data_IF_866984303141
#
_entry.id   IF_866984303141
#
_cell.length_a   1.000
_cell.length_b   1.000
_cell.length_c   1.000
_cell.angle_alpha   90.00
_cell.angle_beta   90.00
_cell.angle_gamma   90.00
#
_symmetry.space_group_name_H-M   'P 1'
#
loop_
_entity.id
_entity.type
_entity.pdbx_description
1 polymer ?
#
# COMPACT_ATOMS: atom_id res chain seq x y z
N UNK A 1 5.49 5.51 38.83
CA UNK A 1 5.64 4.15 38.43
C UNK A 1 7.27 4.24 37.55
N UNK A 2 8.31 3.54 37.73
CA UNK A 2 9.21 3.37 37.58
C UNK A 2 9.20 3.25 35.92
N UNK A 3 9.89 4.23 34.87
CA UNK A 3 10.31 3.88 33.08
C UNK A 3 10.54 2.98 33.12
N UNK A 4 10.46 1.68 32.47
CA UNK A 4 11.41 0.53 32.65
C UNK A 4 11.59 0.76 30.92
N UNK A 5 12.77 1.10 30.47
CA UNK A 5 13.48 2.14 29.36
C UNK A 5 13.65 0.16 28.64
N UNK A 6 13.26 -0.44 27.86
CA UNK A 6 13.22 -1.61 27.35
C UNK A 6 14.96 -1.25 26.91
N UNK A 7 15.89 -2.65 27.09
CA UNK A 7 17.31 -2.66 27.29
C UNK A 7 17.34 -3.46 25.72
N UNK A 8 16.53 -4.40 25.06
CA UNK A 8 16.50 -4.55 23.46
C UNK A 8 15.28 -3.57 22.81
N UNK A 9 16.35 -3.05 22.02
CA UNK A 9 15.89 -1.78 21.03
C UNK A 9 15.16 -2.84 19.96
N UNK A 10 14.90 -3.38 19.39
CA UNK A 10 14.78 -4.01 17.89
C UNK A 10 13.66 -4.96 18.26
N UNK A 11 12.65 -4.77 17.44
CA UNK A 11 11.73 -5.95 16.87
C UNK A 11 12.29 -6.88 16.42
N UNK A 12 11.80 -8.26 17.05
CA UNK A 12 12.40 -9.42 16.39
C UNK A 12 11.25 -10.06 15.20
N UNK A 13 12.39 -10.85 14.46
CA UNK A 13 11.73 -10.98 13.02
C UNK A 13 10.39 -11.76 12.98
N UNK A 14 10.02 -12.20 14.01
CA UNK A 14 8.84 -13.13 14.40
C UNK A 14 8.03 -12.23 14.90
N UNK A 15 8.33 -11.14 15.52
CA UNK A 15 7.24 -10.17 15.92
C UNK A 15 7.05 -9.05 14.26
N UNK A 16 8.22 -8.77 14.01
CA UNK A 16 7.98 -7.84 12.49
C UNK A 16 7.00 -8.80 11.89
N UNK A 17 6.87 -10.08 11.75
CA UNK A 17 6.09 -10.87 10.56
C UNK A 17 4.89 -10.40 11.19
N UNK A 18 4.20 -10.54 12.74
CA UNK A 18 2.78 -10.47 12.97
C UNK A 18 2.55 -8.61 12.45
N UNK A 19 3.28 -8.06 12.99
CA UNK A 19 3.18 -6.70 12.76
C UNK A 19 2.96 -6.01 11.75
N UNK A 20 3.43 -6.43 10.45
CA UNK A 20 4.01 -5.72 8.97
C UNK A 20 3.45 -6.55 8.18
N UNK A 21 2.11 -5.91 7.31
CA UNK A 21 1.18 -6.99 6.71
C UNK A 21 2.35 -7.48 5.02
N UNK A 22 2.44 -8.87 5.73
CA UNK A 22 3.26 -9.77 5.05
C UNK A 22 2.58 -10.17 3.59
N UNK A 23 1.91 -10.47 3.15
CA UNK A 23 1.05 -11.08 1.66
C UNK A 23 0.56 -9.81 0.82
N UNK A 24 0.20 -8.45 1.95
CA UNK A 24 -0.14 -7.22 0.83
C UNK A 24 0.88 -6.16 0.08
N UNK A 25 2.32 -6.19 0.59
CA UNK A 25 3.17 -6.33 0.44
C UNK A 25 3.76 -6.94 -0.89
N UNK A 26 3.94 -8.28 -0.55
CA UNK A 26 4.43 -9.46 -1.70
C UNK A 26 3.16 -9.14 -3.21
N UNK A 27 2.15 -8.74 -2.66
CA UNK A 27 1.52 -8.60 -3.47
C UNK A 27 1.71 -7.15 -4.64
N UNK A 28 2.15 -6.11 -3.78
CA UNK A 28 2.58 -5.02 -4.43
C UNK A 28 3.30 -5.38 -5.33
N UNK A 29 4.70 -5.73 -4.76
CA UNK A 29 6.05 -6.28 -5.41
C UNK A 29 5.87 -7.06 -6.69
N UNK A 30 4.29 -7.60 -6.62
CA UNK A 30 4.34 -8.12 -8.01
C UNK A 30 3.44 -7.25 -9.12
N UNK A 31 2.83 -6.23 -8.54
CA UNK A 31 2.37 -5.98 -9.54
C UNK A 31 3.42 -4.81 -9.87
N UNK A 32 3.76 -4.90 -11.32
CA UNK A 32 4.58 -4.45 -12.19
C UNK A 32 3.75 -3.15 -12.85
N UNK A 33 4.80 -2.27 -12.41
CA UNK A 33 4.65 -0.78 -13.10
C UNK A 33 4.01 -0.25 -14.47
N UNK A 34 3.34 -1.54 -15.14
CA UNK A 34 2.82 -1.29 -16.61
C UNK A 34 1.95 -0.60 -16.69
N UNK A 35 1.77 0.51 -17.85
CA UNK A 35 0.37 1.12 -17.97
C UNK A 35 -0.48 0.32 -18.00
N UNK A 36 -1.73 0.89 -17.65
CA UNK A 36 -2.94 0.08 -17.81
C UNK A 36 -3.63 -0.77 -18.98
N UNK A 37 -2.80 -0.18 -20.48
CA UNK A 37 -3.28 -0.49 -21.39
C UNK A 37 -2.29 -1.75 -22.04
N UNK A 38 -2.08 -2.08 -21.19
CA UNK A 38 -0.79 -3.79 -21.46
C UNK A 38 -1.37 -4.46 -20.34
N UNK A 39 -2.14 -4.30 -19.18
CA UNK A 39 -2.29 -5.33 -17.88
C UNK A 39 -2.65 -6.27 -18.84
N UNK A 40 -2.20 -7.74 -18.73
CA UNK A 40 -3.05 -9.14 -18.83
C UNK A 40 -4.69 -9.07 -17.54
N UNK A 41 -4.98 -10.31 -17.96
CA UNK A 41 -6.07 -10.74 -16.72
C UNK A 41 -6.12 -10.64 -15.78
N UNK A 42 -4.43 -11.50 -15.32
CA UNK A 42 -3.83 -11.85 -14.36
C UNK A 42 -3.34 -10.12 -13.56
N UNK A 43 -3.16 -9.43 -14.10
CA UNK A 43 -2.74 -8.24 -13.97
C UNK A 43 -3.76 -7.42 -13.55
N UNK A 44 -4.83 -7.71 -14.06
CA UNK A 44 -5.88 -6.76 -13.80
C UNK A 44 -6.66 -7.66 -12.26
N UNK A 45 -6.46 -8.55 -12.24
CA UNK A 45 -7.31 -9.53 -10.86
C UNK A 45 -6.65 -9.04 -9.86
N UNK A 46 -4.64 -9.48 -9.90
CA UNK A 46 -3.88 -9.25 -9.10
C UNK A 46 -4.32 -7.15 -8.47
N UNK A 47 -4.80 -6.33 -8.92
CA UNK A 47 -4.84 -5.33 -8.71
C UNK A 47 -6.23 -5.13 -8.28
N UNK A 48 -7.16 -5.61 -8.50
CA UNK A 48 -8.63 -5.76 -8.16
C UNK A 48 -8.34 -6.13 -6.60
N UNK A 49 -7.53 -7.38 -6.81
CA UNK A 49 -7.63 -7.80 -5.21
C UNK A 49 -6.33 -6.82 -3.89
N UNK A 50 -5.63 -6.40 -5.31
CA UNK A 50 -4.54 -5.88 -3.77
C UNK A 50 -5.46 -4.71 -3.36
N UNK A 51 -6.30 -3.92 -4.28
CA UNK A 51 -6.93 -2.89 -4.40
C UNK A 51 -7.88 -2.82 -3.13
N UNK A 52 -8.51 -4.03 -3.37
CA UNK A 52 -9.79 -4.28 -2.40
C UNK A 52 -8.82 -4.94 -1.22
N UNK A 53 -8.22 -5.65 -1.13
CA UNK A 53 -7.49 -5.89 0.64
C UNK A 53 -6.96 -4.67 1.05
N UNK A 54 -5.88 -3.70 0.68
CA UNK A 54 -6.27 -2.63 0.58
C UNK A 54 -7.06 -1.80 1.58
N UNK A 55 -8.52 -1.78 1.09
CA UNK A 55 -9.93 -1.05 1.58
C UNK A 55 -9.86 -1.95 2.88
N UNK A 56 -10.23 -3.34 2.58
CA UNK A 56 -10.32 -3.88 4.10
C UNK A 56 -9.77 -3.83 5.21
N UNK A 57 -8.29 -3.77 4.88
CA UNK A 57 -7.25 -3.98 5.99
C UNK A 57 -7.52 -2.76 6.75
N UNK A 58 -7.39 -1.54 5.73
CA UNK A 58 -7.32 0.02 6.45
C UNK A 58 -8.83 -0.15 6.86
N UNK A 59 -9.74 -0.08 6.26
CA UNK A 59 -10.84 -0.35 6.89
C UNK A 59 -11.45 -0.95 8.39
N UNK A 60 -10.90 -1.93 8.47
CA UNK A 60 -11.70 -3.09 9.41
C UNK A 60 -10.52 -2.49 10.76
N UNK A 61 -8.71 -2.06 10.48
CA UNK A 61 -8.18 -1.90 11.08
C UNK A 61 -7.93 -0.74 11.98
N UNK A 62 -8.85 0.44 11.25
CA UNK A 62 -9.50 1.92 11.56
C UNK A 62 -10.44 1.49 12.44
N UNK A 63 -11.79 1.02 11.90
CA UNK A 63 -12.76 0.83 12.89
C UNK A 63 -12.37 0.15 14.17
N UNK A 64 -11.41 -1.16 14.40
CA UNK A 64 -11.25 -1.73 15.79
C UNK A 64 -10.67 -0.50 16.24
N UNK A 65 -9.51 -0.03 15.99
CA UNK A 65 -8.65 1.04 16.56
C UNK A 65 -9.80 1.95 17.24
N UNK A 66 -10.73 3.05 16.57
CA UNK A 66 -11.82 3.86 16.81
C UNK A 66 -12.75 3.11 17.75
N UNK A 67 -12.91 1.68 17.95
CA UNK A 67 -13.49 1.10 18.78
C UNK A 67 -12.96 1.16 19.94
N UNK A 68 -11.89 0.72 19.97
CA UNK A 68 -10.61 0.55 20.86
C UNK A 68 -10.43 1.86 22.17
N UNK A 69 -10.08 2.94 21.24
CA UNK A 69 -10.28 3.88 21.57
C UNK A 69 -11.49 4.67 22.07
N UNK A 70 -12.15 4.40 21.94
CA UNK A 70 -14.17 4.84 22.27
C UNK A 70 -14.76 4.28 23.16
N UNK A 71 -15.06 3.07 23.09
CA UNK A 71 -15.28 2.01 23.69
C UNK A 71 -15.08 0.92 24.74
N UNK A 72 -13.82 0.56 24.12
CA UNK A 72 -13.29 -0.65 25.30
C UNK A 72 -12.98 -0.24 26.45
N UNK A 73 -13.76 -1.01 27.27
CA UNK A 73 -13.36 -0.99 28.87
C UNK A 73 -11.59 -2.34 28.79
N UNK A 74 -11.97 -2.85 28.60
CA UNK A 74 -10.70 -3.98 28.61
C UNK A 74 -9.62 -3.58 28.53
N UNK A 75 -8.81 -2.75 27.45
CA UNK A 75 -7.78 -2.32 27.06
C UNK A 75 -7.38 -1.26 27.86
N UNK A 76 -6.64 -1.01 28.85
CA UNK A 76 -5.50 -0.10 29.50
C UNK A 76 -5.26 1.07 28.26
N UNK A 77 -5.31 1.70 27.95
CA UNK A 77 -4.51 2.52 27.21
C UNK A 77 -4.31 4.02 27.70
N UNK A 78 -2.64 4.35 28.13
CA UNK A 78 -2.38 5.29 28.37
C UNK A 78 -2.25 6.69 27.63
N UNK A 79 -2.68 7.67 28.70
CA UNK A 79 -3.26 9.19 28.11
C UNK A 79 -2.35 9.82 26.94
N UNK A 80 -0.98 9.28 27.08
CA UNK A 80 -0.32 9.25 25.56
C UNK A 80 -0.24 8.78 25.07
N UNK A 81 -0.04 7.23 25.05
CA UNK A 81 -0.45 6.74 23.87
C UNK A 81 -1.94 6.80 22.98
N UNK A 82 -2.79 7.26 24.01
CA UNK A 82 -4.40 7.45 23.35
C UNK A 82 -4.25 8.72 22.19
N UNK A 83 -3.49 9.49 22.55
CA UNK A 83 -2.51 10.87 21.96
C UNK A 83 -2.42 10.49 20.97
N UNK A 84 -1.15 9.56 21.03
CA UNK A 84 -0.32 9.19 19.72
C UNK A 84 -1.14 8.13 18.73
N UNK A 85 -1.95 7.24 19.32
CA UNK A 85 -3.01 6.52 18.32
C UNK A 85 -4.22 7.22 17.62
N UNK A 86 -4.92 7.99 18.40
CA UNK A 86 -6.00 9.20 17.96
C UNK A 86 -5.12 9.51 16.45
N UNK A 87 -3.85 10.40 16.76
CA UNK A 87 -3.01 11.15 15.66
C UNK A 87 -2.76 10.65 14.41
N UNK A 88 -2.70 9.18 14.87
CA UNK A 88 -2.15 8.17 13.56
C UNK A 88 -3.86 8.04 12.82
N UNK A 89 -4.59 7.70 13.41
CA UNK A 89 -6.31 7.31 12.98
C UNK A 89 -6.76 8.51 12.10
N UNK A 90 -6.50 9.73 12.91
CA UNK A 90 -7.34 11.18 11.99
C UNK A 90 -6.34 11.42 11.03
N UNK A 91 -4.74 11.00 10.60
CA UNK A 91 -3.52 11.36 9.52
C UNK A 91 -4.14 10.09 8.63
N UNK A 92 -4.59 8.95 8.79
CA UNK A 92 -4.89 7.85 7.95
C UNK A 92 -5.97 7.99 7.30
N UNK A 93 -7.28 8.55 8.60
CA UNK A 93 -8.37 9.09 7.81
C UNK A 93 -8.04 10.17 6.67
N UNK A 94 -7.60 11.30 7.16
CA UNK A 94 -7.45 12.70 6.39
C UNK A 94 -6.73 12.11 4.90
N UNK A 95 -5.58 11.17 5.15
CA UNK A 95 -5.32 10.49 3.68
C UNK A 95 -6.00 9.53 2.95
N UNK A 96 -6.75 8.67 3.35
CA UNK A 96 -7.87 8.18 2.89
C UNK A 96 -8.82 8.81 2.18
N UNK A 97 -9.68 10.30 1.98
CA UNK A 97 -9.90 10.66 2.14
C UNK A 97 -9.37 11.41 0.65
N UNK A 98 -8.37 11.99 0.83
CA UNK A 98 -7.46 12.19 -0.42
C UNK A 98 -7.47 11.31 -1.66
N UNK A 99 -7.11 9.89 -1.17
CA UNK A 99 -6.96 8.69 -1.78
C UNK A 99 -8.61 8.68 -2.85
N UNK A 100 -9.63 8.67 -1.55
CA UNK A 100 -10.69 8.31 -2.53
C UNK A 100 -11.78 8.86 -3.38
N UNK A 101 -11.08 10.47 -2.49
CA UNK A 101 -11.77 11.76 -3.84
C UNK A 101 -11.06 11.87 -5.22
N UNK A 102 -9.89 11.33 -4.87
CA UNK A 102 -9.11 11.68 -6.41
C UNK A 102 -9.71 9.78 -7.14
N UNK A 103 -9.80 8.64 -6.33
CA UNK A 103 -10.68 8.12 -7.51
C UNK A 103 -12.39 8.13 -7.83
N UNK A 104 -12.82 9.10 -7.64
CA UNK A 104 -14.30 9.11 -7.41
C UNK A 104 -13.98 10.64 -8.70
N UNK A 105 -13.01 11.75 -8.69
CA UNK A 105 -13.29 12.55 -9.18
C UNK A 105 -11.61 12.88 -10.06
N UNK A 106 -12.26 12.50 -11.55
CA UNK A 106 -10.58 13.11 -12.59
C UNK A 106 -10.63 14.59 -12.26
N UNK A 107 -9.32 15.01 -12.56
CA UNK A 107 -8.78 16.64 -13.01
C UNK A 107 -10.14 17.38 -13.90
N UNK A 108 -10.78 16.81 -15.04
CA UNK A 108 -11.42 17.39 -15.98
C UNK A 108 -13.18 17.42 -15.07
N UNK A 109 -13.99 16.49 -14.45
CA UNK A 109 -14.86 16.90 -13.40
C UNK A 109 -14.64 18.11 -12.73
N UNK A 110 -13.59 18.39 -12.23
CA UNK A 110 -13.27 19.36 -11.41
C UNK A 110 -13.05 20.99 -12.27
N UNK A 111 -12.83 20.80 -13.84
CA UNK A 111 -12.29 22.02 -14.64
C UNK A 111 -10.95 22.44 -14.81
N UNK A 112 -10.26 21.19 -14.03
CA UNK A 112 -8.99 21.53 -13.98
C UNK A 112 -8.06 20.71 -15.46
N UNK A 113 -7.62 21.90 -15.98
CA UNK A 113 -6.83 21.46 -17.42
C UNK A 113 -6.02 20.58 -17.05
N UNK A 114 -5.25 20.15 -18.32
CA UNK A 114 -3.81 19.40 -18.25
C UNK A 114 -3.77 17.89 -17.58
N UNK A 115 -4.99 17.29 -17.99
CA UNK A 115 -5.14 15.88 -17.16
C UNK A 115 -4.24 15.02 -17.57
N UNK A 116 -4.08 14.09 -17.73
CA UNK A 116 -3.29 12.94 -18.31
C UNK A 116 -3.80 12.64 -20.05
N UNK A 117 -3.81 12.33 -21.31
CA UNK A 117 -3.96 12.24 -22.17
C UNK A 117 -3.12 10.92 -22.59
N UNK A 118 -4.54 10.27 -22.55
CA UNK A 118 -3.93 8.70 -23.44
C UNK A 118 -5.05 8.68 -24.86
N UNK A 119 -3.66 8.90 -25.90
CA UNK A 119 -4.07 8.83 -27.46
C UNK A 119 -3.60 7.34 -28.25
N UNK A 120 -4.92 7.59 -29.34
CA UNK A 120 -4.30 6.22 -29.45
C UNK A 120 -2.99 5.75 -30.76
N UNK A 121 -2.34 4.75 -30.61
CA UNK A 121 -0.57 4.68 -30.60
C UNK A 121 -1.19 4.55 -32.28
N UNK A 122 -0.22 5.56 -32.72
CA UNK A 122 -0.24 5.48 -34.32
C UNK A 122 0.84 5.74 -34.94
N UNK A 123 1.69 5.37 -36.33
CA UNK A 123 2.68 5.45 -36.46
C UNK A 123 3.38 6.82 -36.08
N UNK A 124 2.09 7.92 -36.71
CA UNK A 124 2.45 9.54 -36.77
C UNK A 124 3.32 9.80 -35.33
N UNK A 125 2.27 9.45 -34.38
CA UNK A 125 2.63 10.16 -32.92
C UNK A 125 3.93 9.15 -32.71
N UNK A 126 4.22 8.18 -32.31
CA UNK A 126 5.45 7.65 -32.80
C UNK A 126 6.53 7.97 -33.35
N UNK A 127 6.28 8.71 -34.15
CA UNK A 127 7.61 9.57 -35.29
C UNK A 127 7.49 11.09 -34.68
N UNK A 128 6.61 11.37 -33.89
CA UNK A 128 6.67 12.53 -33.06
C UNK A 128 7.40 12.74 -31.92
N UNK A 129 6.99 11.35 -31.13
CA UNK A 129 7.76 11.19 -29.87
C UNK A 129 9.37 11.05 -29.98
N UNK A 130 9.82 10.18 -30.89
CA UNK A 130 11.00 10.05 -31.05
C UNK A 130 11.91 11.38 -31.78
N UNK A 131 11.16 12.25 -32.91
CA UNK A 131 11.40 13.86 -33.09
C UNK A 131 11.67 14.28 -31.25
N UNK A 132 10.99 14.25 -30.81
CA UNK A 132 11.14 15.18 -29.22
C UNK A 132 11.82 14.45 -28.43
N UNK A 133 12.96 13.67 -28.63
CA UNK A 133 13.61 12.87 -27.60
C UNK A 133 13.07 11.75 -26.98
N UNK A 134 12.21 11.56 -26.96
CA UNK A 134 11.56 10.20 -26.08
C UNK A 134 11.48 9.02 -27.00
N UNK A 135 12.43 8.63 -27.26
CA UNK A 135 13.01 7.00 -28.64
C UNK A 135 12.15 6.42 -27.77
N UNK A 136 12.58 6.10 -26.51
CA UNK A 136 12.80 4.91 -25.81
C UNK A 136 11.16 4.43 -25.42
N UNK A 137 10.46 5.56 -25.02
CA UNK A 137 8.92 5.14 -25.26
C UNK A 137 8.74 4.91 -26.21
N UNK A 138 8.74 5.68 -27.19
CA UNK A 138 8.64 5.34 -28.87
C UNK A 138 8.52 4.01 -29.32
N UNK A 139 10.09 3.25 -29.00
CA UNK A 139 10.47 1.89 -28.88
C UNK A 139 9.69 1.28 -28.15
N UNK A 140 9.45 1.34 -26.79
CA UNK A 140 8.39 0.34 -26.39
C UNK A 140 7.38 0.43 -27.16
N UNK A 141 6.74 1.37 -27.61
CA UNK A 141 5.03 1.34 -27.73
C UNK A 141 4.79 0.62 -29.36
N UNK A 142 6.16 0.78 -29.80
CA UNK A 142 6.85 0.10 -31.53
C UNK A 142 6.75 -1.37 -31.26
N UNK A 143 7.45 -2.22 -30.10
CA UNK A 143 7.40 -3.58 -29.81
C UNK A 143 6.39 -3.99 -29.25
N UNK A 144 5.50 -2.88 -28.71
CA UNK A 144 3.88 -3.45 -27.90
C UNK A 144 3.28 -3.41 -29.41
N UNK A 145 3.32 -2.07 -30.13
CA UNK A 145 2.39 -2.72 -31.36
C UNK A 145 2.83 -4.10 -32.42
N UNK A 146 4.03 -4.18 -32.08
CA UNK A 146 4.48 -5.80 -33.13
C UNK A 146 4.12 -7.18 -32.23
N UNK A 147 3.92 -6.95 -30.98
CA UNK A 147 3.25 -8.04 -30.29
C UNK A 147 1.84 -8.51 -29.97
N UNK A 148 1.06 -7.22 -30.21
CA UNK A 148 -0.62 -7.37 -30.02
C UNK A 148 -0.77 -6.45 -31.00
N UNK A 149 -2.03 -7.82 -32.07
CA UNK A 149 -2.56 -7.06 -32.93
C UNK A 149 -3.42 -5.58 -32.19
N UNK A 150 -2.84 -4.76 -32.83
CA UNK A 150 -3.72 -3.30 -32.26
C UNK A 150 -4.78 -3.32 -33.63
N UNK A 151 -6.07 -4.08 -33.73
CA UNK A 151 -6.96 -3.98 -34.25
C UNK A 151 -8.09 -3.10 -33.92
N UNK A 152 -8.18 -1.63 -35.04
CA UNK A 152 -9.15 -1.14 -34.69
C UNK A 152 -10.44 -1.07 -33.72
N UNK A 153 -10.56 -2.19 -33.95
CA UNK A 153 -12.22 -2.43 -32.94
C UNK A 153 -11.92 -3.07 -31.37
N UNK A 154 -10.48 -3.14 -31.01
CA UNK A 154 -10.48 -3.79 -29.68
C UNK A 154 -10.68 -2.47 -28.51
N UNK A 155 -11.64 -3.48 -27.46
CA UNK A 155 -12.27 -2.29 -26.44
C UNK A 155 -10.99 -1.57 -25.50
N UNK A 156 -11.47 -0.66 -25.25
CA UNK A 156 -10.83 0.57 -24.26
C UNK A 156 -10.60 -0.13 -23.53
N UNK A 157 -9.13 0.03 -22.82
CA UNK A 157 -8.37 0.86 -22.87
C UNK A 157 -7.30 0.32 -23.71
N UNK A 158 -7.06 -0.37 -24.41
CA UNK A 158 -5.85 -1.43 -24.93
C UNK A 158 -5.13 -0.51 -25.78
N UNK A 159 -5.49 0.47 -26.50
CA UNK A 159 -4.95 1.24 -27.94
C UNK A 159 -4.21 2.27 -27.48
N UNK A 160 -4.10 2.72 -26.09
CA UNK A 160 -4.10 4.34 -25.90
C UNK A 160 -2.57 4.44 -24.92
N UNK A 161 -1.46 4.70 -25.59
CA UNK A 161 -0.07 5.30 -24.73
C UNK A 161 -0.69 6.36 -24.30
N UNK A 162 0.08 6.36 -23.04
CA UNK A 162 -0.04 8.16 -22.21
C UNK A 162 1.07 8.61 -23.06
N UNK A 163 0.33 10.12 -23.57
CA UNK A 163 1.13 10.84 -24.51
C UNK A 163 1.53 11.66 -23.47
N UNK A 164 0.89 12.81 -22.73
CA UNK A 164 0.92 13.85 -22.44
C UNK A 164 0.48 13.36 -20.79
N UNK A 165 1.55 13.30 -19.78
CA UNK A 165 1.94 13.63 -18.33
C UNK A 165 0.55 14.87 -17.95
N UNK A 166 0.30 14.66 -16.55
CA UNK A 166 -0.93 15.87 -16.34
C UNK A 166 0.29 16.82 -15.63
N UNK A 167 -0.03 17.89 -15.96
CA UNK A 167 1.06 19.58 -15.00
C UNK A 167 -0.23 20.49 -14.27
N UNK A 168 0.63 21.66 -13.79
CA UNK A 168 -0.25 22.52 -13.20
C UNK A 168 -1.08 21.73 -12.07
N UNK A 169 -2.35 21.92 -11.92
CA UNK A 169 -3.70 21.54 -10.84
C UNK A 169 -3.56 20.04 -10.97
N UNK A 170 -3.66 19.57 -11.96
CA UNK A 170 -4.23 18.01 -12.61
C UNK A 170 -3.28 16.98 -11.89
N UNK A 171 -2.13 17.78 -11.87
CA UNK A 171 -0.83 16.68 -11.43
C UNK A 171 -0.80 17.23 -9.76
N UNK A 172 -1.05 18.13 -9.72
CA UNK A 172 -0.95 18.30 -7.33
C UNK A 172 -2.02 17.33 -7.52
N UNK A 173 -3.74 17.38 -8.05
CA UNK A 173 -4.44 16.68 -7.46
C UNK A 173 -4.12 15.04 -7.53
N UNK A 174 -3.49 14.36 -8.61
CA UNK A 174 -2.89 13.44 -9.13
C UNK A 174 -2.37 12.80 -7.86
N UNK A 175 -0.92 13.35 -7.43
CA UNK A 175 -0.16 13.41 -6.57
C UNK A 175 -0.68 13.58 -5.51
N UNK A 176 -2.00 14.04 -5.26
CA UNK A 176 -2.80 13.86 -3.92
C UNK A 176 -3.16 12.56 -3.72
N UNK A 177 -3.88 11.99 -4.84
CA UNK A 177 -4.38 10.59 -4.38
C UNK A 177 -3.34 9.99 -3.93
N UNK A 178 -2.24 9.69 -4.92
CA UNK A 178 -0.92 8.94 -4.64
C UNK A 178 -0.66 8.80 -3.43
N UNK A 179 0.08 10.26 -2.46
CA UNK A 179 0.51 10.78 -1.66
C UNK A 179 -0.51 9.90 -0.18
N UNK A 180 -2.06 9.99 -0.40
CA UNK A 180 -3.20 9.29 -0.01
C UNK A 180 -3.31 8.22 0.19
N UNK A 181 -3.18 7.61 -0.65
CA UNK A 181 -3.14 5.91 -0.75
C UNK A 181 -1.50 5.56 0.30
N UNK A 182 -0.87 6.16 0.29
CA UNK A 182 0.94 5.62 0.41
C UNK A 182 0.71 6.41 2.11
N UNK A 183 0.34 7.27 2.74
CA UNK A 183 -0.45 8.09 3.70
C UNK A 183 -0.98 7.16 4.54
N UNK A 184 -2.00 6.57 3.88
CA UNK A 184 -2.88 5.47 4.93
C UNK A 184 -2.35 4.36 4.93
N UNK A 185 -1.82 3.89 4.05
CA UNK A 185 -1.15 2.72 4.86
C UNK A 185 0.04 2.81 5.41
N UNK A 186 0.72 4.05 5.37
CA UNK A 186 1.83 4.83 6.22
C UNK A 186 1.24 5.01 7.46
N UNK A 187 0.69 5.45 7.98
CA UNK A 187 -0.20 5.78 9.09
C UNK A 187 -0.70 4.51 9.76
N UNK A 188 -1.79 4.09 8.82
CA UNK A 188 -1.96 2.40 9.68
C UNK A 188 -1.13 1.71 10.46
N UNK A 189 0.47 1.34 9.49
CA UNK A 189 1.39 0.91 9.86
C UNK A 189 2.35 1.45 11.21
N UNK A 190 2.22 3.15 11.18
CA UNK A 190 2.44 3.48 11.99
C UNK A 190 1.48 3.63 13.80
N UNK A 191 0.51 3.25 13.66
CA UNK A 191 -0.55 2.82 14.34
C UNK A 191 -0.55 1.64 15.17
N UNK A 192 0.11 0.98 14.38
CA UNK A 192 0.10 -0.52 14.67
C UNK A 192 1.70 -0.81 15.49
N UNK A 193 2.41 -0.22 14.79
CA UNK A 193 3.63 0.43 15.79
C UNK A 193 3.58 0.72 17.38
N UNK A 194 2.74 2.12 17.08
CA UNK A 194 2.48 2.34 18.47
C UNK A 194 1.87 1.21 19.89
N UNK A 195 0.96 0.43 19.21
CA UNK A 195 0.49 -0.17 19.89
C UNK A 195 1.28 -1.13 20.40
N UNK A 196 2.49 -1.93 19.23
CA UNK A 196 3.43 -2.46 19.56
C UNK A 196 3.92 -2.16 20.71
N UNK A 197 4.59 -1.13 20.37
CA UNK A 197 5.70 -0.41 21.60
C UNK A 197 4.64 -0.43 22.76
N UNK A 198 3.42 0.42 23.22
CA UNK A 198 3.11 0.50 24.29
C UNK A 198 2.24 -0.89 25.03
N UNK A 199 2.52 -2.49 23.89
CA UNK A 199 1.48 -3.16 24.31
C UNK A 199 2.78 -3.96 25.23
N UNK A 200 2.53 -4.77 26.75
CA UNK A 200 2.88 -5.78 27.81
C UNK A 200 3.92 -6.90 26.94
N UNK A 201 3.39 -6.91 25.62
CA UNK A 201 3.60 -8.63 24.91
C UNK A 201 4.99 -8.16 24.13
N UNK A 202 5.62 -6.63 24.37
CA UNK A 202 6.94 -6.54 23.64
C UNK A 202 7.99 -6.61 24.68
N UNK A 203 7.71 -6.83 26.05
CA UNK A 203 8.23 -7.59 27.64
C UNK A 203 8.76 -9.12 27.12
N UNK A 204 7.37 -9.87 26.56
CA UNK A 204 7.87 -11.56 26.93
C UNK A 204 8.50 -11.83 26.08
N UNK A 205 9.75 -12.52 25.74
CA UNK A 205 11.08 -12.94 25.17
C UNK A 205 10.28 -14.17 24.84
N UNK A 206 9.55 -14.25 23.31
CA UNK A 206 8.83 -15.62 22.55
C UNK A 206 10.41 -16.45 22.13
N UNK A 207 11.01 -17.47 22.85
CA UNK A 207 11.52 -18.23 22.48
C UNK A 207 11.92 -18.57 20.69
N UNK A 208 12.44 -17.97 20.67
CA UNK A 208 13.32 -18.07 19.17
C UNK A 208 13.75 -19.40 18.26
N UNK A 209 14.21 -20.21 19.59
CA UNK A 209 14.64 -21.84 18.69
C UNK A 209 13.34 -22.13 20.08
N UNK A 210 12.57 -23.76 18.63
CA UNK A 210 11.47 -24.34 19.30
C UNK A 210 12.41 -25.81 19.78
N UNK A 211 13.67 -25.62 19.07
CA UNK A 211 14.85 -26.88 19.39
C UNK A 211 15.36 -26.82 21.08
N UNK A 212 15.22 -26.11 22.02
CA UNK A 212 15.76 -25.63 23.64
C UNK A 212 14.17 -26.34 24.60
N UNK A 213 13.13 -26.73 23.56
CA UNK A 213 11.86 -27.26 24.37
C UNK A 213 12.17 -28.69 23.82
N UNK A 214 12.99 -29.69 23.24
CA UNK A 214 12.94 -30.78 23.19
C UNK A 214 13.60 -31.24 24.45
N UNK A 215 14.74 -30.44 24.65
CA UNK A 215 15.87 -31.24 25.92
C UNK A 215 15.44 -31.10 27.04
N UNK A 216 14.46 -30.84 27.15
CA UNK A 216 13.73 -30.79 28.66
C UNK A 216 12.84 -31.98 29.48
N UNK A 217 12.84 -32.70 28.20
CA UNK A 217 11.96 -33.84 28.26
C UNK A 217 12.25 -35.25 28.82
N UNK A 218 13.88 -35.21 29.27
CA UNK A 218 14.47 -36.55 29.68
C UNK A 218 14.81 -36.10 30.68
N UNK A 219 13.96 -36.72 32.40
CA UNK A 219 15.03 -36.30 33.47
C UNK A 219 14.05 -37.38 34.72
N UNK A 220 12.91 -37.51 34.61
CA UNK A 220 12.04 -38.06 35.65
C UNK A 220 11.93 -39.31 35.38
N UNK A 221 12.43 -39.93 34.81
CA UNK A 221 12.17 -41.76 34.94
C UNK A 221 13.38 -42.89 35.58
N UNK A 222 14.50 -42.26 36.27
CA UNK A 222 15.14 -42.86 36.79
C UNK A 222 15.24 -42.59 38.70
N UNK A 223 14.35 -42.74 38.90
CA UNK A 223 13.78 -43.01 40.84
C UNK A 223 12.81 -43.50 41.02
N UNK A 224 12.77 -44.82 40.58
CA UNK A 224 12.00 -46.17 41.30
C UNK A 224 12.83 -47.60 40.95
#
# INVERSE_FOLDING_TARGET
>A
MPRCFPKKGLLSMMSARTFLPQIGMLMVALIHTAPANVWDPAQNATIIFHTGGAFLWIGVTLYVEVYTLQYSEVVQVGAFERKLRWACVLLALVSAMFYVFNQIFSPADLGLCCDVEYLPVNSSIIEKARRNGAGAIAMQDIELMQGLHFTPDATYPLYRGMYNSASGGALVMIMLGFWGEMGAGAFMLLNLLVIWYFSANRLVDLPEDMSESSSSGESLDNAA
#
